data_IF_540850081933
#
_entry.id   IF_540850081933
#
_cell.length_a   1.000
_cell.length_b   1.000
_cell.length_c   1.000
_cell.angle_alpha   90.00
_cell.angle_beta   90.00
_cell.angle_gamma   90.00
#
_symmetry.space_group_name_H-M   'P 1'
#
loop_
_entity.id
_entity.type
_entity.pdbx_description
1 polymer ?
#
# COMPACT_ATOMS: atom_id res chain seq x y z
N UNK A 1 -17.18 -21.21 -19.07
CA UNK A 1 -15.97 -21.35 -18.82
C UNK A 1 -16.03 -19.82 -17.71
N UNK A 2 -15.80 -19.85 -16.18
CA UNK A 2 -15.77 -18.42 -15.50
C UNK A 2 -14.18 -18.46 -14.62
N UNK A 3 -13.83 -17.46 -15.17
CA UNK A 3 -12.16 -17.30 -14.35
C UNK A 3 -12.66 -16.95 -12.91
N UNK A 4 -12.59 -17.87 -12.32
CA UNK A 4 -12.71 -16.98 -10.49
C UNK A 4 -11.06 -16.61 -10.14
N UNK A 5 -11.27 -15.23 -10.04
CA UNK A 5 -10.10 -15.01 -9.74
C UNK A 5 -9.14 -15.27 -8.80
N UNK A 6 -7.76 -15.47 -8.52
CA UNK A 6 -7.18 -16.20 -7.62
C UNK A 6 -6.68 -15.42 -6.47
N UNK A 7 -8.01 -15.41 -5.74
CA UNK A 7 -7.01 -14.23 -4.65
C UNK A 7 -6.71 -15.28 -3.33
N UNK A 8 -5.95 -15.13 -2.68
CA UNK A 8 -5.87 -16.11 -1.60
C UNK A 8 -4.85 -15.63 -0.20
N UNK A 9 -5.09 -16.16 0.96
CA UNK A 9 -5.21 -15.71 2.13
C UNK A 9 -3.93 -16.34 2.68
N UNK A 10 -2.83 -15.50 3.32
CA UNK A 10 -2.09 -16.16 4.60
C UNK A 10 -2.97 -16.35 5.95
N UNK A 11 -2.89 -17.41 6.56
CA UNK A 11 -3.59 -17.57 7.91
C UNK A 11 -2.38 -17.50 8.98
N UNK A 12 -2.62 -16.27 9.23
CA UNK A 12 -1.18 -15.81 10.55
C UNK A 12 -2.64 -16.37 11.79
N UNK A 13 -1.72 -17.56 12.39
CA UNK A 13 -2.72 -17.42 13.98
C UNK A 13 -2.32 -16.38 14.71
N UNK A 14 -3.39 -15.79 15.15
CA UNK A 14 -2.82 -14.77 16.56
C UNK A 14 -2.72 -13.88 15.79
N UNK A 15 -2.44 -13.30 14.42
CA UNK A 15 -1.97 -12.22 14.17
C UNK A 15 -2.92 -11.88 12.54
N UNK A 16 -1.97 -10.92 11.98
CA UNK A 16 -3.43 -10.20 11.02
C UNK A 16 -3.28 -11.47 9.78
N UNK A 17 -4.56 -11.42 9.12
CA UNK A 17 -4.49 -12.31 7.66
C UNK A 17 -3.52 -10.84 6.82
N UNK A 18 -3.26 -11.96 5.72
CA UNK A 18 -2.54 -11.14 4.17
C UNK A 18 -3.38 -11.57 3.13
N UNK A 19 -4.01 -10.87 2.51
CA UNK A 19 -4.18 -11.32 1.51
C UNK A 19 -3.32 -11.26 0.08
N UNK A 20 -3.26 -11.85 -0.95
CA UNK A 20 -2.39 -12.03 -1.92
C UNK A 20 -2.70 -12.87 -3.32
N UNK A 21 -2.00 -12.23 -4.58
CA UNK A 21 -2.37 -12.98 -5.59
C UNK A 21 -1.45 -13.82 -6.01
N UNK A 22 -1.44 -15.09 -6.48
CA UNK A 22 -0.42 -16.08 -6.42
C UNK A 22 0.30 -15.70 -7.73
N UNK A 23 -0.56 -14.99 -8.48
CA UNK A 23 -0.16 -14.92 -9.79
C UNK A 23 0.73 -13.70 -10.10
N UNK A 24 0.77 -12.53 -8.82
CA UNK A 24 1.35 -11.38 -9.29
C UNK A 24 3.28 -11.50 -9.06
N UNK A 25 3.42 -12.76 -8.68
CA UNK A 25 5.40 -13.33 -8.54
C UNK A 25 5.42 -12.78 -7.12
N UNK A 26 4.50 -12.58 -6.31
CA UNK A 26 4.67 -11.54 -4.81
C UNK A 26 4.96 -13.48 -3.80
N UNK A 27 6.20 -13.38 -3.31
CA UNK A 27 7.27 -14.19 -2.60
C UNK A 27 6.40 -14.53 -1.43
N UNK A 28 6.65 -15.29 -0.85
CA UNK A 28 5.56 -15.33 0.56
C UNK A 28 7.14 -15.78 2.05
N UNK A 29 7.14 -14.68 2.82
CA UNK A 29 8.47 -14.99 3.71
C UNK A 29 7.84 -15.26 5.07
N UNK A 30 8.11 -16.16 5.69
CA UNK A 30 8.22 -16.69 6.82
C UNK A 30 9.19 -15.81 8.25
N UNK A 31 8.43 -15.09 9.61
CA UNK A 31 9.80 -14.49 10.33
C UNK A 31 8.58 -14.88 11.42
N UNK A 32 9.19 -15.43 12.64
CA UNK A 32 8.48 -15.46 13.79
C UNK A 32 7.10 -16.39 14.25
N UNK A 33 7.20 -17.19 12.78
CA UNK A 33 6.01 -18.05 12.99
C UNK A 33 4.70 -17.17 12.45
N UNK A 34 5.19 -16.06 11.58
CA UNK A 34 4.13 -15.59 10.68
C UNK A 34 4.43 -15.22 9.73
N UNK A 35 3.52 -15.44 8.36
CA UNK A 35 4.03 -15.31 6.97
C UNK A 35 3.43 -13.19 6.41
N UNK A 36 4.36 -12.82 5.67
CA UNK A 36 4.53 -11.84 5.30
C UNK A 36 5.01 -11.83 3.58
N UNK A 37 4.58 -10.30 3.05
CA UNK A 37 4.61 -10.74 1.01
C UNK A 37 5.88 -9.94 1.04
N UNK A 38 6.72 -10.31 0.29
CA UNK A 38 8.15 -9.83 -0.19
C UNK A 38 7.38 -9.21 -1.77
N UNK A 39 7.52 -8.47 -1.11
CA UNK A 39 6.59 -7.17 -2.73
C UNK A 39 8.06 -6.15 -3.43
N UNK A 40 9.15 -6.16 -2.79
CA UNK A 40 10.14 -5.12 -3.44
C UNK A 40 11.20 -6.42 -3.65
N UNK A 41 11.41 -7.94 -3.55
CA UNK A 41 12.01 -9.39 -4.00
C UNK A 41 13.41 -8.88 -3.47
N UNK A 42 13.51 -8.45 -1.97
CA UNK A 42 14.34 -8.32 -1.64
C UNK A 42 14.96 -9.65 -0.47
N UNK A 43 14.18 -10.83 -0.59
CA UNK A 43 14.05 -11.44 -0.17
C UNK A 43 14.90 -11.22 1.91
N UNK A 44 14.15 -10.20 1.99
CA UNK A 44 14.06 -9.44 3.56
C UNK A 44 13.00 -9.57 4.22
N UNK A 45 12.66 -9.11 5.44
CA UNK A 45 11.57 -8.52 6.00
C UNK A 45 11.49 -7.03 6.22
N UNK A 46 10.89 -6.84 5.28
CA UNK A 46 11.38 -4.90 4.93
C UNK A 46 10.04 -4.50 6.35
N UNK A 47 10.70 -3.18 6.74
CA UNK A 47 9.44 -2.56 7.57
C UNK A 47 8.34 -2.20 6.95
N UNK A 48 7.92 -1.71 5.97
CA UNK A 48 6.67 -1.52 5.49
C UNK A 48 6.43 -2.53 5.03
N UNK A 49 6.57 -3.99 5.00
CA UNK A 49 6.03 -5.08 4.49
C UNK A 49 5.76 -5.88 6.00
N UNK A 50 6.14 -5.59 7.50
CA UNK A 50 5.65 -6.03 8.56
C UNK A 50 4.74 -5.28 9.26
N UNK A 51 3.51 -6.38 8.78
CA UNK A 51 2.52 -5.31 9.29
C UNK A 51 1.95 -5.25 10.42
N UNK A 52 3.16 -6.19 11.15
CA UNK A 52 3.43 -5.71 12.93
C UNK A 52 3.67 -4.42 12.88
N UNK A 53 4.57 -3.45 12.41
CA UNK A 53 4.63 -2.31 13.11
C UNK A 53 3.93 -0.86 12.34
N UNK A 54 3.85 0.01 13.43
CA UNK A 54 3.24 1.21 13.20
C UNK A 54 3.34 1.96 12.19
N UNK A 55 1.90 2.17 11.43
CA UNK A 55 1.52 2.74 10.11
C UNK A 55 2.16 3.80 9.65
N UNK A 56 2.73 4.85 10.53
CA UNK A 56 3.80 5.83 10.37
C UNK A 56 4.68 4.93 9.95
N UNK A 57 5.99 4.16 10.62
CA UNK A 57 6.65 3.72 10.72
C UNK A 57 6.89 3.08 9.07
N UNK A 58 5.92 1.86 8.91
CA UNK A 58 5.59 1.53 7.53
C UNK A 58 5.75 2.47 6.38
N UNK A 59 5.26 3.44 6.51
CA UNK A 59 5.27 4.68 5.61
C UNK A 59 6.30 5.23 5.29
N UNK A 60 7.21 5.60 6.55
CA UNK A 60 8.37 6.32 6.73
C UNK A 60 9.18 5.54 5.77
N UNK A 61 9.31 3.75 5.96
CA UNK A 61 10.49 3.29 5.67
C UNK A 61 10.44 3.00 4.00
N UNK A 62 9.18 3.16 3.87
CA UNK A 62 8.23 2.44 2.09
C UNK A 62 9.14 4.24 1.32
N UNK A 63 8.75 5.49 2.37
CA UNK A 63 8.80 6.51 1.12
C UNK A 63 10.52 6.68 1.43
N UNK A 64 11.13 6.25 2.39
CA UNK A 64 12.67 6.44 2.05
C UNK A 64 13.33 5.87 1.50
N UNK A 65 13.02 4.31 1.33
CA UNK A 65 13.36 3.53 0.54
C UNK A 65 13.31 3.44 -0.95
N UNK A 66 11.75 3.79 -1.58
CA UNK A 66 11.81 4.19 -2.85
C UNK A 66 11.81 5.76 -3.58
N UNK A 67 11.96 6.30 -2.79
CA UNK A 67 12.18 7.98 -2.86
C UNK A 67 11.04 8.55 -2.92
N UNK A 68 9.94 8.66 -2.20
CA UNK A 68 8.72 8.63 -2.56
C UNK A 68 8.41 9.80 -1.52
N UNK A 69 7.64 10.71 -1.84
CA UNK A 69 7.19 11.83 -0.66
C UNK A 69 5.48 11.94 -1.47
N UNK A 70 4.77 12.47 -0.47
CA UNK A 70 3.22 13.33 -0.62
C UNK A 70 3.39 14.94 -0.85
N UNK A 71 2.71 15.14 -1.87
CA UNK A 71 2.48 17.01 -1.60
C UNK A 71 1.37 17.25 -1.68
N UNK A 72 0.28 17.58 -0.84
CA UNK A 72 -0.96 17.81 -1.14
C UNK A 72 -1.66 16.35 -1.76
N UNK A 73 -2.04 16.60 -2.69
CA UNK A 73 -3.05 15.63 -3.61
C UNK A 73 -2.42 14.76 -4.43
N UNK A 74 -0.68 14.49 -4.21
CA UNK A 74 0.33 14.17 -5.34
C UNK A 74 0.89 13.45 -4.64
N UNK A 75 1.63 12.21 -5.39
CA UNK A 75 3.00 11.67 -5.06
C UNK A 75 4.00 12.23 -5.90
N UNK A 76 4.94 12.42 -5.08
CA UNK A 76 6.31 13.33 -5.25
C UNK A 76 8.05 12.19 -5.53
N UNK A 77 8.43 12.00 -6.57
CA UNK A 77 9.76 11.24 -7.07
C UNK A 77 10.66 11.67 -7.88
N UNK A 78 11.91 12.11 -7.19
CA UNK A 78 13.08 12.58 -7.68
C UNK A 78 12.47 14.05 -8.05
N UNK A 79 11.71 14.74 -7.58
CA UNK A 79 11.85 16.72 -7.78
C UNK A 79 10.70 16.33 -8.78
N UNK A 80 9.62 14.97 -9.39
CA UNK A 80 8.64 14.94 -10.37
C UNK A 80 7.90 14.62 -9.48
N UNK A 81 6.40 15.86 -9.73
CA UNK A 81 5.39 15.24 -8.97
C UNK A 81 3.81 15.11 -9.65
N UNK A 82 3.04 14.16 -9.37
CA UNK A 82 1.86 13.42 -10.31
C UNK A 82 0.58 13.43 -8.72
N UNK A 83 -0.06 14.29 -9.38
CA UNK A 83 -1.08 14.49 -9.30
C UNK A 83 -2.22 12.91 -9.31
N UNK A 84 -2.95 12.69 -7.66
CA UNK A 84 -3.94 11.96 -7.93
C UNK A 84 -5.35 12.50 -8.99
N UNK A 85 -6.27 11.99 -9.07
CA UNK A 85 -7.30 12.20 -9.81
C UNK A 85 -8.21 12.61 -8.43
N UNK A 86 -8.94 13.69 -8.70
CA UNK A 86 -10.01 14.02 -7.32
C UNK A 86 -11.14 12.97 -6.49
N UNK A 87 -11.62 12.31 -7.77
CA UNK A 87 -12.31 11.13 -7.72
C UNK A 87 -11.52 9.94 -6.28
N UNK A 88 -9.84 9.75 -6.59
CA UNK A 88 -8.71 9.25 -5.51
C UNK A 88 -9.07 9.82 -4.36
N UNK A 89 -8.55 11.05 -4.07
CA UNK A 89 -8.28 11.94 -3.26
C UNK A 89 -9.85 12.13 -2.62
N UNK A 90 -11.02 12.66 -3.18
CA UNK A 90 -12.07 12.49 -1.42
C UNK A 90 -12.55 10.89 -1.62
N UNK A 91 -12.75 10.02 -2.24
CA UNK A 91 -12.96 8.51 -1.43
C UNK A 91 -11.96 8.17 -0.83
N UNK A 92 -10.66 8.57 -0.80
CA UNK A 92 -9.56 8.07 0.57
C UNK A 92 -9.83 9.03 1.50
N UNK A 93 -10.81 10.74 1.52
CA UNK A 93 -10.89 10.91 2.97
C UNK A 93 -12.31 10.44 3.53
N UNK A 94 -13.52 10.14 2.91
CA UNK A 94 -14.48 9.26 3.66
C UNK A 94 -13.93 7.25 3.48
N UNK A 95 -12.57 7.23 3.28
CA UNK A 95 -12.45 5.67 2.98
C UNK A 95 -12.53 5.06 4.62
N UNK A 96 -13.64 4.60 5.19
CA UNK A 96 -13.19 3.78 6.16
C UNK A 96 -12.29 3.29 7.09
N UNK A 97 -11.36 2.37 6.31
CA UNK A 97 -10.30 2.04 6.67
C UNK A 97 -8.99 2.65 6.92
N UNK A 98 -8.88 3.55 5.95
CA UNK A 98 -7.97 4.76 6.30
C UNK A 98 -8.48 6.18 7.70
N UNK A 99 -8.93 6.35 7.68
CA UNK A 99 -9.72 7.25 8.85
C UNK A 99 -9.76 6.41 9.97
N UNK A 100 -9.74 5.09 9.94
CA UNK A 100 -9.70 4.09 11.31
C UNK A 100 -8.31 3.98 11.23
N UNK A 101 -7.57 3.71 10.51
CA UNK A 101 -6.26 3.63 11.41
C UNK A 101 -5.57 4.25 11.15
N UNK A 102 -5.97 5.60 10.85
CA UNK A 102 -5.51 6.97 11.30
C UNK A 102 -5.85 7.54 12.96
N UNK A 103 -7.01 6.89 13.29
CA UNK A 103 -7.86 7.20 14.48
C UNK A 103 -6.98 6.22 15.41
N UNK A 104 -7.00 5.06 14.96
CA UNK A 104 -6.73 4.27 16.25
C UNK A 104 -4.58 4.24 16.31
N UNK A 105 -4.02 4.88 15.32
CA UNK A 105 -2.84 5.23 15.41
C UNK A 105 -2.54 6.16 16.94
N UNK A 106 -1.42 6.32 17.43
CA UNK A 106 -0.81 6.99 18.05
C UNK A 106 -1.33 8.53 17.84
N UNK A 107 -1.17 9.57 18.86
CA UNK A 107 -1.84 10.89 18.44
C UNK A 107 -0.95 11.56 17.97
N UNK A 108 0.72 11.31 18.20
CA UNK A 108 1.58 12.21 17.78
C UNK A 108 1.55 11.95 15.65
N UNK A 109 1.58 10.32 15.97
CA UNK A 109 1.86 10.07 14.24
C UNK A 109 0.27 10.90 13.21
N UNK A 110 -0.90 11.03 13.98
CA UNK A 110 -1.67 11.20 13.18
C UNK A 110 -1.93 12.49 12.28
N UNK A 111 -0.94 13.47 12.73
CA UNK A 111 -0.89 14.75 11.56
C UNK A 111 0.21 13.78 10.63
N UNK A 112 0.69 13.26 10.86
CA UNK A 112 2.00 12.80 9.76
C UNK A 112 1.07 11.83 8.51
N UNK A 113 0.08 11.06 9.24
CA UNK A 113 -0.66 9.85 8.85
C UNK A 113 -1.51 10.74 7.63
N UNK A 114 -2.47 11.76 7.77
CA UNK A 114 -3.44 12.77 7.43
C UNK A 114 -2.96 13.47 6.27
N UNK A 115 -1.15 13.90 6.46
CA UNK A 115 -0.40 14.96 5.58
C UNK A 115 -0.12 14.17 4.52
N UNK A 116 0.33 12.43 4.90
CA UNK A 116 0.51 11.64 3.82
C UNK A 116 -0.33 10.47 3.70
N UNK A 117 -2.02 10.83 3.75
CA UNK A 117 -2.81 9.44 3.46
C UNK A 117 -2.66 9.23 2.09
N UNK A 118 -1.80 9.12 1.08
CA UNK A 118 -1.96 8.52 -0.14
C UNK A 118 -1.08 7.12 0.21
N UNK A 119 0.19 7.81 0.81
CA UNK A 119 1.18 6.59 0.83
C UNK A 119 1.02 5.84 2.20
N UNK A 120 -0.19 6.16 3.15
CA UNK A 120 -0.84 5.54 3.94
C UNK A 120 -1.56 4.68 3.55
N UNK A 121 -2.77 5.19 2.53
CA UNK A 121 -3.61 3.71 2.24
C UNK A 121 -2.91 3.21 1.07
N UNK A 122 -1.94 3.71 0.24
CA UNK A 122 -0.84 2.69 -0.45
C UNK A 122 -0.69 0.93 0.69
N UNK A 123 0.27 1.53 1.75
CA UNK A 123 0.37 0.67 2.94
C UNK A 123 -0.63 -0.29 3.42
N UNK A 124 -1.86 0.46 3.35
CA UNK A 124 -2.94 -0.33 3.77
C UNK A 124 -4.03 -1.35 2.24
N UNK A 125 -3.08 -0.98 1.11
CA UNK A 125 -3.72 -1.81 0.32
C UNK A 125 -2.69 -2.74 -0.12
N UNK A 126 -1.52 -2.81 0.63
CA UNK A 126 -0.27 -3.85 0.69
C UNK A 126 -1.17 -4.78 1.43
N UNK A 127 -1.96 -4.73 2.17
CA UNK A 127 -1.69 -5.71 3.03
C UNK A 127 -2.95 -6.98 3.12
N UNK A 128 -4.23 -5.84 2.42
CA UNK A 128 -5.21 -6.64 1.81
C UNK A 128 -5.23 -7.69 0.24
N UNK A 129 -4.37 -6.93 -0.24
CA UNK A 129 -3.33 -8.16 -1.21
C UNK A 129 -4.52 -7.94 -2.68
N UNK A 130 -5.47 -7.31 -2.71
CA UNK A 130 -6.58 -6.86 -3.93
C UNK A 130 -5.48 -6.26 -4.90
N UNK A 131 -4.35 -5.52 -4.79
CA UNK A 131 -3.40 -4.36 -5.29
C UNK A 131 -1.95 -5.02 -5.59
N UNK A 132 -1.73 -6.18 -5.51
CA UNK A 132 -0.04 -6.40 -5.31
C UNK A 132 0.51 -6.25 -6.36
N UNK A 133 0.05 -6.25 -7.98
CA UNK A 133 0.63 -5.92 -8.70
C UNK A 133 0.54 -4.59 -9.43
N UNK A 134 0.02 -3.60 -9.00
CA UNK A 134 -0.45 -2.06 -9.21
C UNK A 134 0.94 -1.80 -7.95
N UNK A 135 1.03 -2.26 -7.34
CA UNK A 135 1.63 -1.77 -6.04
C UNK A 135 3.48 -2.09 -7.04
N UNK A 136 3.61 -3.40 -7.12
CA UNK A 136 4.87 -3.70 -7.41
C UNK A 136 5.15 -3.20 -9.10
N UNK A 137 4.23 -2.61 -9.91
CA UNK A 137 4.38 -1.80 -10.95
C UNK A 137 4.75 -0.43 -10.36
N UNK A 138 3.94 0.16 -9.30
CA UNK A 138 4.76 1.42 -8.60
C UNK A 138 5.84 1.39 -8.08
N UNK A 139 6.38 0.44 -7.31
CA UNK A 139 7.90 -0.06 -6.38
C UNK A 139 8.79 0.03 -7.98
N UNK A 140 8.46 -0.75 -8.89
CA UNK A 140 9.83 -0.79 -9.98
C UNK A 140 10.02 0.60 -10.73
N UNK A 141 8.94 1.11 -11.05
CA UNK A 141 8.52 2.18 -11.61
C UNK A 141 9.31 3.84 -11.02
N UNK A 142 8.83 3.56 -9.73
CA UNK A 142 9.80 4.94 -8.28
C UNK A 142 11.29 4.22 -9.08
N UNK A 143 12.22 3.07 -8.93
CA UNK A 143 13.18 2.83 -8.99
C UNK A 143 13.50 3.11 -10.56
N UNK A 144 12.87 3.22 -11.38
CA UNK A 144 13.27 3.43 -12.72
C UNK A 144 13.10 5.28 -13.02
N UNK A 145 12.28 5.94 -11.93
CA UNK A 145 11.95 7.31 -12.54
C UNK A 145 11.11 7.42 -13.83
N UNK A 146 9.90 6.19 -13.81
CA UNK A 146 8.93 6.64 -14.51
C UNK A 146 7.90 6.47 -13.74
N UNK A 147 7.73 6.86 -12.96
CA UNK A 147 6.04 6.82 -12.04
C UNK A 147 5.07 7.58 -12.64
N UNK A 148 5.37 8.49 -13.55
CA UNK A 148 4.22 9.01 -14.18
C UNK A 148 3.80 7.95 -15.18
N UNK A 149 4.71 7.35 -15.82
CA UNK A 149 3.99 5.78 -16.97
C UNK A 149 2.78 4.90 -15.93
N UNK A 150 2.75 4.86 -14.81
CA UNK A 150 2.26 3.70 -14.15
C UNK A 150 1.24 4.83 -13.64
N UNK A 151 0.65 5.57 -12.99
CA UNK A 151 -0.06 6.30 -12.47
C UNK A 151 -1.21 6.33 -12.60
N UNK A 152 -2.38 5.43 -13.84
CA UNK A 152 -3.08 5.71 -13.95
C UNK A 152 -3.63 4.34 -13.35
N UNK A 153 -2.78 2.98 -13.41
CA UNK A 153 -2.82 1.81 -13.20
C UNK A 153 -2.79 1.86 -11.47
N UNK A 154 -1.92 2.82 -10.70
CA UNK A 154 -1.66 3.02 -9.70
C UNK A 154 -3.20 3.90 -8.91
N UNK A 155 -3.61 4.84 -10.09
CA UNK A 155 -4.88 5.70 -9.51
C UNK A 155 -6.06 4.29 -9.60
N UNK A 156 -5.87 3.73 -10.47
CA UNK A 156 -7.15 2.43 -10.68
C UNK A 156 -7.49 1.54 -9.43
N UNK A 157 -6.68 1.16 -8.77
CA UNK A 157 -5.73 0.60 -7.26
C UNK A 157 -6.41 1.07 -6.29
N UNK A 158 -6.24 2.42 -6.40
CA UNK A 158 -6.91 3.69 -4.99
C UNK A 158 -8.17 3.79 -5.52
N UNK A 159 -8.83 3.60 -6.68
CA UNK A 159 -10.16 3.69 -6.63
C UNK A 159 -10.99 2.73 -6.54
N UNK A 160 -10.47 0.86 -7.36
CA UNK A 160 -10.72 -0.51 -6.33
C UNK A 160 -10.63 -0.20 -4.95
N UNK A 161 -9.57 0.24 -4.38
CA UNK A 161 -10.30 -0.15 -2.79
C UNK A 161 -10.56 0.78 -2.19
N UNK A 162 -11.02 2.37 -2.93
CA UNK A 162 -12.46 3.19 -2.30
C UNK A 162 -13.90 2.32 -2.50
N UNK A 163 -13.79 1.60 -3.25
CA UNK A 163 -15.03 1.26 -3.60
C UNK A 163 -14.86 -1.05 -2.84
N UNK A 164 -14.02 -0.71 -2.40
CA UNK A 164 -14.01 -2.42 -1.65
C UNK A 164 -13.83 -2.45 -0.28
N UNK A 165 -13.90 -0.98 0.35
CA UNK A 165 -14.24 -0.47 1.66
C UNK A 165 -15.94 -0.22 2.69
N UNK A 166 -16.02 -1.82 2.97
CA UNK A 166 -17.18 -1.80 3.57
C UNK A 166 -18.06 -0.56 4.33
N UNK A 167 -19.29 0.32 3.90
CA UNK A 167 -19.61 1.59 4.51
C UNK A 167 -20.33 1.13 5.95
#
# INVERSE_FOLDING_TARGET
MKHNKHHCIIVNQGGKNIGYQPNAGVQIMEADGYGFKDLNGSGRLDAFEDWRLPLKARVEDFSQRFGLSQQGDAICSDGKMVGMPDEVVRGLRDNVLVERAIAEAPETDREFLQENRLLAALILMLDEGNSDYAIQVMITSARAGLLNSVMYTVANAYLQFNHSSPG
#
